data_IF_506461385665
#
_entry.id   IF_506461385665
#
_cell.length_a   1.000
_cell.length_b   1.000
_cell.length_c   1.000
_cell.angle_alpha   90.00
_cell.angle_beta   90.00
_cell.angle_gamma   90.00
#
_symmetry.space_group_name_H-M   'P 1'
#
loop_
_entity.id
_entity.type
_entity.pdbx_description
1 polymer ?
#
# COMPACT_ATOMS: atom_id res chain seq x y z
N UNK A 1 -14.30 3.62 85.89
CA UNK A 1 -15.53 3.03 85.01
C UNK A 1 -16.31 3.47 84.55
N UNK A 2 -16.54 3.49 83.01
CA UNK A 2 -17.50 3.80 82.51
C UNK A 2 -18.29 5.31 82.65
N UNK A 3 -17.78 5.89 81.69
CA UNK A 3 -18.55 6.74 80.91
C UNK A 3 -18.17 6.24 79.24
N UNK A 4 -19.41 5.75 78.64
CA UNK A 4 -20.71 6.19 78.58
C UNK A 4 -21.09 6.57 77.28
N UNK A 5 -20.47 5.96 76.26
CA UNK A 5 -20.74 6.32 74.59
C UNK A 5 -22.03 5.96 74.34
N UNK A 6 -22.70 6.77 74.69
CA UNK A 6 -24.23 6.95 74.06
C UNK A 6 -24.59 7.83 72.50
N UNK A 7 -23.92 7.48 71.66
CA UNK A 7 -23.46 8.45 70.38
C UNK A 7 -25.25 8.31 70.03
N UNK A 8 -26.04 9.33 69.76
CA UNK A 8 -27.22 9.83 69.54
C UNK A 8 -27.68 9.14 68.05
N UNK A 9 -28.75 8.36 68.06
CA UNK A 9 -28.99 7.92 66.97
C UNK A 9 -29.06 8.66 65.73
N UNK A 10 -29.50 10.01 65.64
CA UNK A 10 -28.76 11.26 64.45
C UNK A 10 -27.61 11.03 63.65
N UNK A 11 -26.77 10.78 64.53
CA UNK A 11 -25.24 10.86 64.45
C UNK A 11 -24.97 10.13 63.43
N UNK A 12 -25.05 8.96 63.84
CA UNK A 12 -25.26 7.44 63.02
C UNK A 12 -25.57 7.05 60.87
N UNK A 13 -27.01 7.93 60.95
CA UNK A 13 -27.71 8.55 60.66
C UNK A 13 -26.96 9.45 59.30
N UNK A 14 -26.65 10.64 60.08
CA UNK A 14 -26.13 11.38 59.20
C UNK A 14 -24.26 11.02 58.47
N UNK A 15 -24.04 10.03 59.17
CA UNK A 15 -22.11 9.77 58.62
C UNK A 15 -22.97 8.57 57.87
N UNK A 16 -24.14 7.80 57.86
CA UNK A 16 -23.72 7.13 56.58
C UNK A 16 -24.58 7.43 55.46
N UNK A 17 -25.04 8.63 55.90
CA UNK A 17 -25.78 9.18 54.13
C UNK A 17 -24.64 9.86 53.98
N UNK A 18 -23.58 10.39 54.47
CA UNK A 18 -22.41 10.96 53.94
C UNK A 18 -21.68 10.22 53.24
N UNK A 19 -21.31 8.92 53.89
CA UNK A 19 -20.11 8.04 53.01
C UNK A 19 -21.08 7.49 51.97
N UNK A 20 -22.47 6.87 52.04
CA UNK A 20 -23.02 6.62 50.45
C UNK A 20 -23.04 7.60 49.64
N UNK A 21 -22.86 9.27 50.25
CA UNK A 21 -22.93 10.33 48.74
C UNK A 21 -21.62 9.96 48.29
N UNK A 22 -20.58 10.08 48.82
CA UNK A 22 -18.89 9.86 48.82
C UNK A 22 -18.93 8.82 47.80
N UNK A 23 -19.30 7.57 48.47
CA UNK A 23 -19.47 6.15 47.59
C UNK A 23 -19.46 6.50 46.06
N UNK A 24 -21.31 7.41 46.19
CA UNK A 24 -21.48 7.48 44.89
C UNK A 24 -21.03 8.53 43.62
N UNK A 25 -20.27 9.08 44.36
CA UNK A 25 -19.44 10.42 43.66
C UNK A 25 -18.18 9.60 42.89
N UNK A 26 -17.25 8.64 43.85
CA UNK A 26 -16.35 7.87 43.41
C UNK A 26 -16.94 6.86 42.46
N UNK A 27 -17.77 6.38 42.55
CA UNK A 27 -18.49 5.18 41.74
C UNK A 27 -18.68 5.49 40.28
N UNK A 28 -19.15 7.32 40.32
CA UNK A 28 -19.46 8.07 38.91
C UNK A 28 -18.47 8.80 38.60
N UNK A 29 -17.26 8.97 39.40
CA UNK A 29 -16.09 9.32 38.74
C UNK A 29 -14.80 8.05 38.06
N UNK A 30 -15.33 6.90 38.87
CA UNK A 30 -14.63 5.78 38.00
C UNK A 30 -15.32 5.54 36.76
N UNK A 31 -16.83 5.38 36.82
CA UNK A 31 -17.48 5.10 35.94
C UNK A 31 -17.06 6.01 34.19
N UNK A 32 -16.91 7.05 34.99
CA UNK A 32 -16.98 8.72 33.74
C UNK A 32 -15.30 8.56 33.70
N UNK A 33 -14.39 8.11 33.95
CA UNK A 33 -12.98 7.26 33.74
C UNK A 33 -13.23 6.31 32.65
N UNK A 34 -13.52 5.34 32.71
CA UNK A 34 -13.74 4.35 32.08
C UNK A 34 -14.32 4.67 30.94
N UNK A 35 -15.21 5.14 31.23
CA UNK A 35 -15.62 6.09 29.69
C UNK A 35 -14.68 6.86 28.72
N UNK A 36 -14.35 6.95 29.70
CA UNK A 36 -13.25 8.45 28.65
C UNK A 36 -12.32 7.25 27.96
N UNK A 37 -11.51 6.47 28.66
CA UNK A 37 -10.52 5.55 28.94
C UNK A 37 -11.15 4.67 27.51
N UNK A 38 -12.27 3.92 27.20
CA UNK A 38 -13.04 3.29 26.12
C UNK A 38 -13.46 4.17 25.00
N UNK A 39 -13.70 5.29 24.97
CA UNK A 39 -13.96 6.30 23.60
C UNK A 39 -12.60 6.79 23.45
N UNK A 40 -11.58 6.66 24.05
CA UNK A 40 -10.16 7.34 23.77
C UNK A 40 -9.87 5.71 23.02
N UNK A 41 -9.67 4.61 23.85
CA UNK A 41 -9.33 3.20 22.80
C UNK A 41 -10.27 3.02 21.30
N UNK A 42 -11.14 3.57 21.58
CA UNK A 42 -11.96 3.35 20.06
C UNK A 42 -11.63 4.06 18.77
N UNK A 43 -11.60 5.65 19.58
CA UNK A 43 -11.23 6.54 18.46
C UNK A 43 -9.35 6.37 18.08
N UNK A 44 -8.50 5.78 19.09
CA UNK A 44 -7.10 5.28 18.49
C UNK A 44 -6.77 4.22 17.76
N UNK A 45 -8.20 3.23 18.03
CA UNK A 45 -8.08 1.90 16.98
C UNK A 45 -8.48 2.46 15.16
N UNK A 46 -9.69 3.08 15.71
CA UNK A 46 -10.02 3.84 14.12
C UNK A 46 -9.52 4.50 13.39
N UNK A 47 -8.63 5.36 14.36
CA UNK A 47 -7.21 6.23 13.54
C UNK A 47 -6.46 4.88 13.21
N UNK A 48 -5.47 4.42 14.19
CA UNK A 48 -4.85 3.01 14.03
C UNK A 48 -5.15 2.31 12.15
N UNK A 49 -6.32 2.29 12.17
CA UNK A 49 -6.79 1.33 11.01
C UNK A 49 -6.83 2.46 9.84
N UNK A 50 -6.89 3.69 9.92
CA UNK A 50 -7.21 4.44 8.76
C UNK A 50 -5.82 4.45 8.30
N UNK A 51 -5.07 5.09 9.14
CA UNK A 51 -3.82 5.34 8.83
C UNK A 51 -2.77 3.94 8.21
N UNK A 52 -3.70 2.62 8.91
CA UNK A 52 -2.74 1.64 8.63
C UNK A 52 -3.34 1.08 6.64
N UNK A 53 -4.86 1.64 6.70
CA UNK A 53 -4.99 1.21 5.16
C UNK A 53 -4.08 2.02 4.38
N UNK A 54 -4.06 3.44 4.43
CA UNK A 54 -3.67 4.42 4.00
C UNK A 54 -2.08 4.25 4.05
N UNK A 55 -1.09 3.82 4.76
CA UNK A 55 0.12 3.22 4.41
C UNK A 55 0.40 2.14 3.36
N UNK A 56 -0.89 1.13 4.07
CA UNK A 56 -0.62 0.13 2.62
C UNK A 56 -1.22 0.21 1.24
N UNK A 57 -1.97 1.20 1.28
CA UNK A 57 -2.23 1.60 -0.53
C UNK A 57 -0.44 2.25 -1.09
N UNK A 58 0.15 2.67 -0.42
CA UNK A 58 1.38 3.15 -0.89
C UNK A 58 2.92 2.18 -0.72
N UNK A 59 2.89 1.55 0.34
CA UNK A 59 4.04 0.49 0.72
C UNK A 59 3.62 -0.84 1.42
N UNK A 60 4.55 -1.98 0.65
CA UNK A 60 4.22 -3.23 0.46
C UNK A 60 3.84 -3.69 2.20
N UNK A 61 3.05 -4.55 2.65
CA UNK A 61 3.11 -5.05 3.79
C UNK A 61 4.20 -5.46 4.60
N UNK A 62 5.23 -5.92 3.95
CA UNK A 62 6.91 -6.32 4.46
C UNK A 62 7.03 -4.77 5.13
N UNK A 63 7.15 -3.73 4.03
CA UNK A 63 7.83 -2.50 4.52
C UNK A 63 6.92 -2.13 5.47
N UNK A 64 5.58 -2.13 5.85
CA UNK A 64 4.73 -1.44 6.96
C UNK A 64 5.14 -2.36 8.20
N UNK A 65 5.27 -3.63 8.16
CA UNK A 65 5.28 -4.42 9.40
C UNK A 65 6.71 -3.98 9.74
N UNK A 66 7.84 -3.73 8.98
CA UNK A 66 9.67 -3.07 9.26
C UNK A 66 9.13 -1.65 10.26
N UNK A 67 8.52 -0.99 9.89
CA UNK A 67 8.26 0.70 10.72
C UNK A 67 7.91 0.15 11.44
N UNK A 68 6.51 -0.57 11.76
CA UNK A 68 6.23 -0.75 13.41
C UNK A 68 7.17 -1.32 14.06
N UNK A 69 7.97 -2.29 13.45
CA UNK A 69 8.74 -2.95 14.54
C UNK A 69 9.67 -1.70 15.20
N UNK A 70 10.41 -0.92 13.96
CA UNK A 70 11.40 -0.10 14.66
C UNK A 70 11.58 1.13 14.58
N UNK A 71 10.21 1.06 14.35
CA UNK A 71 9.86 3.06 14.43
C UNK A 71 10.22 4.05 12.88
N UNK A 72 8.94 4.88 12.65
CA UNK A 72 9.56 5.52 11.52
C UNK A 72 10.72 6.19 11.53
N UNK A 73 11.74 7.01 12.58
CA UNK A 73 12.78 7.43 12.88
C UNK A 73 14.01 7.23 12.80
N UNK A 74 13.97 5.93 12.51
CA UNK A 74 14.94 4.92 12.14
C UNK A 74 15.36 4.01 10.80
N UNK A 75 14.36 3.96 10.41
CA UNK A 75 14.14 3.44 8.70
C UNK A 75 14.66 4.79 7.95
N UNK A 76 13.88 5.53 7.85
CA UNK A 76 14.49 6.82 6.48
C UNK A 76 15.65 7.45 6.90
N UNK A 77 16.37 7.80 7.69
CA UNK A 77 17.73 8.03 7.77
C UNK A 77 18.59 6.76 6.88
N UNK A 78 18.80 5.88 6.85
CA UNK A 78 19.23 5.03 6.53
C UNK A 78 18.58 4.05 5.13
N UNK A 79 17.84 4.18 4.88
CA UNK A 79 16.70 3.89 3.87
C UNK A 79 16.63 1.85 4.01
N UNK A 80 15.47 1.76 3.96
CA UNK A 80 15.69 0.30 3.73
C UNK A 80 15.58 0.08 2.40
N UNK A 81 16.61 -1.24 2.35
CA UNK A 81 16.99 -1.64 1.18
C UNK A 81 17.16 -3.05 1.60
N UNK A 82 16.80 -4.36 0.51
CA UNK A 82 16.26 -5.42 0.32
C UNK A 82 16.92 -5.84 -0.87
N UNK A 83 18.41 -6.96 -0.54
CA UNK A 83 18.32 -7.41 -1.54
C UNK A 83 17.58 -8.72 -1.76
N UNK A 84 17.63 -9.37 -3.48
CA UNK A 84 16.82 -10.06 -3.70
C UNK A 84 17.80 -10.86 -5.20
N UNK A 85 18.10 -11.78 -5.21
CA UNK A 85 18.96 -12.47 -5.84
C UNK A 85 18.48 -13.19 -7.39
N UNK A 86 17.20 -13.47 -7.30
CA UNK A 86 16.00 -13.63 -8.59
C UNK A 86 15.02 -13.16 -8.90
N UNK A 87 14.81 -11.76 -9.48
CA UNK A 87 13.40 -11.37 -9.30
C UNK A 87 13.43 -11.25 -11.20
N UNK A 88 11.92 -11.04 -11.31
CA UNK A 88 11.76 -11.26 -13.07
C UNK A 88 10.55 -9.67 -12.96
N UNK A 89 11.53 -8.74 -13.36
CA UNK A 89 11.02 -7.77 -13.78
C UNK A 89 9.88 -7.57 -15.33
N UNK A 90 9.08 -7.08 -15.20
CA UNK A 90 7.54 -6.91 -16.28
C UNK A 90 7.88 -5.31 -16.68
N UNK A 91 8.23 -4.94 -17.73
CA UNK A 91 8.24 -3.39 -18.44
C UNK A 91 7.49 -3.45 -19.45
N UNK A 92 6.35 -2.67 -19.24
CA UNK A 92 5.64 -2.12 -20.65
C UNK A 92 5.63 -0.69 -21.24
N UNK A 93 5.32 -0.19 -21.95
CA UNK A 93 5.22 0.86 -22.65
C UNK A 93 3.85 1.19 -23.77
N UNK A 94 3.45 2.16 -23.96
CA UNK A 94 2.31 2.59 -24.91
C UNK A 94 3.10 2.84 -26.49
N UNK A 95 3.03 2.10 -27.54
CA UNK A 95 3.58 2.52 -28.59
C UNK A 95 3.23 3.40 -29.74
N UNK A 96 4.23 4.60 -29.44
CA UNK A 96 3.55 5.96 -30.11
C UNK A 96 2.54 6.94 -29.20
N UNK A 97 2.50 6.91 -28.11
CA UNK A 97 2.10 7.45 -27.03
C UNK A 97 2.27 8.95 -27.81
N UNK A 98 3.32 9.60 -27.07
CA UNK A 98 3.53 11.05 -27.31
C UNK A 98 2.75 11.48 -28.54
N UNK A 99 2.97 10.79 -29.72
CA UNK A 99 1.96 11.23 -31.23
C UNK A 99 0.57 11.04 -30.82
N UNK A 100 -0.07 10.31 -30.15
CA UNK A 100 -1.65 10.18 -29.74
C UNK A 100 -2.17 10.79 -29.21
N UNK A 101 -1.07 11.00 -27.69
CA UNK A 101 -1.19 12.22 -26.85
C UNK A 101 -1.85 13.26 -27.07
N UNK A 102 -0.80 13.88 -28.35
CA UNK A 102 -0.58 15.25 -28.33
C UNK A 102 -2.19 16.03 -29.27
N UNK A 103 -3.21 14.63 -29.43
CA UNK A 103 -4.19 15.09 -30.17
C UNK A 103 -5.50 14.67 -29.48
N UNK A 104 -5.00 14.51 -28.32
CA UNK A 104 -6.92 13.69 -27.32
C UNK A 104 -6.27 15.25 -26.34
N UNK A 105 -7.49 15.04 -25.76
CA UNK A 105 -7.73 16.19 -24.62
C UNK A 105 -7.17 15.65 -23.46
N UNK A 106 -6.56 16.21 -22.02
CA UNK A 106 -6.28 15.69 -21.24
C UNK A 106 -7.56 14.72 -20.46
N UNK A 107 -8.67 15.34 -20.45
CA UNK A 107 -9.53 14.64 -19.52
C UNK A 107 -9.59 12.77 -20.18
N UNK A 108 -9.56 12.39 -21.59
CA UNK A 108 -9.87 11.60 -22.31
C UNK A 108 -8.64 10.61 -22.40
N UNK A 109 -7.44 11.22 -21.99
CA UNK A 109 -5.69 10.90 -22.06
C UNK A 109 -5.86 10.31 -20.43
N UNK A 110 -6.34 10.81 -19.61
CA UNK A 110 -6.65 10.38 -17.88
C UNK A 110 -7.30 9.34 -18.18
N UNK A 111 -8.49 9.10 -18.61
CA UNK A 111 -9.85 8.25 -18.90
C UNK A 111 -9.44 6.90 -19.56
N UNK A 112 -8.15 7.15 -20.07
CA UNK A 112 -7.62 6.00 -21.56
C UNK A 112 -6.20 5.54 -20.05
N UNK A 113 -5.59 6.27 -19.57
CA UNK A 113 -4.28 5.77 -18.71
C UNK A 113 -5.01 5.02 -17.65
N UNK A 114 -6.72 4.92 -16.91
CA UNK A 114 -6.85 4.87 -15.99
C UNK A 114 -7.32 3.23 -16.32
N UNK A 115 -8.24 3.46 -17.22
CA UNK A 115 -8.96 2.10 -17.82
C UNK A 115 -7.53 1.14 -18.06
N UNK A 116 -6.21 1.38 -18.46
CA UNK A 116 -5.00 0.73 -18.99
C UNK A 116 -4.60 0.00 -17.82
N UNK A 117 -4.21 0.71 -16.74
CA UNK A 117 -3.38 0.60 -15.65
C UNK A 117 -4.10 -0.02 -14.48
N UNK A 118 -5.98 0.44 -14.77
CA UNK A 118 -6.96 -0.83 -13.89
C UNK A 118 -6.55 -1.86 -14.10
N UNK A 119 -6.13 -2.25 -15.74
CA UNK A 119 -6.45 -3.94 -16.60
C UNK A 119 -5.32 -4.62 -15.47
N UNK A 120 -4.26 -3.66 -15.81
CA UNK A 120 -2.79 -4.41 -15.58
C UNK A 120 -2.17 -4.68 -14.11
N UNK A 121 -3.10 -3.53 -13.05
CA UNK A 121 -3.44 -3.98 -11.71
C UNK A 121 -4.20 -5.58 -11.55
N UNK A 122 -5.14 -5.53 -12.01
CA UNK A 122 -5.81 -6.65 -12.18
C UNK A 122 -5.53 -7.66 -12.53
N UNK A 123 -4.33 -7.90 -13.60
CA UNK A 123 -3.77 -8.87 -14.27
C UNK A 123 -2.54 -9.16 -13.41
N UNK A 124 -2.01 -8.25 -12.55
CA UNK A 124 -0.80 -8.36 -11.61
C UNK A 124 -1.13 -9.08 -10.79
N UNK A 125 -2.37 -8.88 -10.09
CA UNK A 125 -2.58 -9.42 -8.82
C UNK A 125 -3.11 -10.93 -9.33
N UNK A 126 -3.73 -10.79 -10.41
CA UNK A 126 -3.93 -12.56 -11.04
C UNK A 126 -2.58 -13.46 -11.21
N UNK A 127 -1.84 -12.77 -11.22
CA UNK A 127 -0.35 -13.44 -11.70
C UNK A 127 0.89 -13.48 -10.48
N UNK A 128 0.28 -12.98 -9.32
CA UNK A 128 1.29 -12.33 -8.13
C UNK A 128 2.09 -11.95 -8.50
N UNK A 129 2.22 -10.47 -9.04
CA UNK A 129 3.16 -9.62 -9.08
C UNK A 129 2.93 -8.19 -8.59
N UNK A 130 4.19 -7.95 -7.69
CA UNK A 130 3.87 -6.54 -7.29
C UNK A 130 3.74 -5.19 -8.22
N UNK A 131 3.14 -4.72 -8.25
CA UNK A 131 2.92 -3.42 -8.78
C UNK A 131 4.36 -2.25 -8.08
N UNK A 132 5.66 -1.75 -8.97
CA UNK A 132 6.45 -1.29 -8.70
C UNK A 132 6.17 0.03 -8.93
N UNK A 133 5.52 0.80 -9.77
CA UNK A 133 5.46 2.01 -10.16
C UNK A 133 4.85 2.29 -11.69
N UNK A 134 4.14 3.88 -11.91
CA UNK A 134 4.29 4.10 -12.89
C UNK A 134 4.56 5.30 -13.45
N UNK A 135 5.18 5.50 -14.73
CA UNK A 135 5.97 6.44 -15.19
C UNK A 135 5.56 7.24 -16.27
N UNK A 136 4.30 8.02 -16.55
CA UNK A 136 3.93 8.78 -17.30
C UNK A 136 3.08 7.60 -18.40
N UNK A 137 3.41 6.60 -19.45
CA UNK A 137 2.51 5.70 -19.80
C UNK A 137 3.39 4.36 -20.04
N UNK A 138 4.26 4.33 -19.03
CA UNK A 138 5.24 2.97 -18.65
C UNK A 138 4.63 2.28 -17.73
N UNK A 139 4.27 0.96 -17.24
CA UNK A 139 3.71 0.62 -16.36
C UNK A 139 4.72 -0.77 -15.85
N UNK A 140 5.32 -0.48 -14.71
CA UNK A 140 6.22 -1.69 -13.96
C UNK A 140 6.22 -2.53 -12.79
N UNK A 141 6.08 -3.59 -13.11
CA UNK A 141 5.87 -4.50 -12.05
C UNK A 141 6.85 -5.76 -12.27
N UNK A 142 6.91 -6.49 -10.82
CA UNK A 142 8.14 -7.58 -10.13
C UNK A 142 7.26 -8.89 -9.74
N UNK A 143 8.35 -9.64 -10.16
CA UNK A 143 7.51 -11.35 -9.03
C UNK A 143 9.12 -11.45 -8.61
N UNK A 144 8.76 -12.46 -7.74
CA UNK A 144 9.79 -12.74 -6.51
C UNK A 144 10.27 -11.40 -5.39
N UNK A 145 9.34 -10.72 -5.41
CA UNK A 145 9.52 -10.03 -4.14
C UNK A 145 8.33 -9.25 -3.70
N UNK A 146 7.94 -8.80 -2.62
CA UNK A 146 8.96 -8.65 -1.70
C UNK A 146 8.90 -9.89 -1.26
N UNK A 147 8.19 -10.80 -1.53
CA UNK A 147 8.32 -12.71 -0.97
C UNK A 147 8.87 -13.26 -2.39
N UNK A 148 9.95 -14.13 -1.85
CA UNK A 148 10.78 -14.56 -3.25
C UNK A 148 9.45 -15.67 -3.46
N UNK A 149 9.80 -16.03 -5.20
CA UNK A 149 8.85 -16.50 -5.74
C UNK A 149 9.24 -17.88 -6.88
N UNK A 150 9.71 -19.13 -6.76
CA UNK A 150 10.30 -20.04 -7.80
C UNK A 150 9.50 -20.01 -8.70
N UNK A 151 8.81 -19.67 -9.19
CA UNK A 151 7.66 -19.64 -10.76
C UNK A 151 7.84 -18.27 -10.85
N UNK A 152 8.73 -17.20 -10.42
CA UNK A 152 8.28 -15.66 -11.13
C UNK A 152 8.69 -15.32 -12.01
N UNK A 153 9.46 -16.20 -13.42
CA UNK A 153 9.86 -15.90 -14.69
C UNK A 153 8.51 -16.14 -14.98
N UNK A 154 7.83 -17.07 -14.53
CA UNK A 154 7.01 -17.79 -15.45
C UNK A 154 5.38 -16.95 -15.35
N UNK A 155 5.23 -16.21 -13.83
CA UNK A 155 4.77 -15.30 -13.92
C UNK A 155 4.37 -14.11 -14.93
N UNK A 156 5.80 -13.58 -14.63
CA UNK A 156 6.36 -12.11 -15.74
C UNK A 156 6.03 -12.17 -16.81
N UNK A 157 6.13 -13.91 -17.11
CA UNK A 157 5.60 -14.25 -18.81
C UNK A 157 4.34 -14.40 -19.51
N UNK A 158 3.49 -14.94 -18.38
CA UNK A 158 2.35 -14.92 -18.60
C UNK A 158 1.48 -13.58 -18.12
N UNK A 159 1.97 -12.48 -17.46
CA UNK A 159 1.64 -11.34 -16.88
C UNK A 159 1.58 -10.31 -18.45
N UNK A 160 2.59 -10.76 -19.24
CA UNK A 160 3.34 -9.89 -20.28
C UNK A 160 2.05 -10.30 -21.34
N UNK A 161 1.97 -12.00 -21.29
CA UNK A 161 0.79 -12.59 -22.90
C UNK A 161 -0.55 -11.94 -22.29
N UNK A 162 -1.04 -11.96 -20.91
CA UNK A 162 -2.38 -11.62 -20.56
C UNK A 162 -2.61 -10.06 -20.82
N UNK A 163 -1.43 -9.32 -20.94
CA UNK A 163 -1.50 -7.93 -20.98
C UNK A 163 -2.02 -7.58 -22.34
N UNK A 164 -1.39 -8.36 -23.26
CA UNK A 164 -1.87 -8.06 -24.96
C UNK A 164 -3.37 -8.64 -25.43
N UNK A 165 -3.47 -9.73 -24.77
CA UNK A 165 -5.04 -9.96 -24.54
C UNK A 165 -5.96 -9.36 -23.97
N UNK A 166 -5.47 -8.77 -23.29
CA UNK A 166 -6.75 -8.17 -22.26
C UNK A 166 -6.99 -6.12 -22.94
N UNK A 167 -6.10 -6.05 -23.33
CA UNK A 167 -5.91 -4.52 -23.92
C UNK A 167 -7.46 -4.45 -25.19
N UNK A 168 -7.25 -5.34 -26.03
CA UNK A 168 -8.48 -5.69 -27.17
C UNK A 168 -9.64 -6.27 -26.12
N UNK A 169 -9.82 -7.39 -25.27
CA UNK A 169 -11.31 -7.72 -24.55
C UNK A 169 -12.01 -6.84 -23.58
N UNK A 170 -10.65 -5.59 -23.38
CA UNK A 170 -11.69 -4.38 -22.53
C UNK A 170 -12.03 -3.41 -23.35
N UNK A 171 -11.74 -3.67 -24.91
CA UNK A 171 -11.69 -2.25 -25.51
C UNK A 171 -10.94 -1.25 -25.50
N UNK A 172 -9.66 -1.26 -24.83
CA UNK A 172 -9.03 -0.36 -24.60
C UNK A 172 -8.13 0.06 -25.85
N UNK A 173 -8.47 1.43 -26.78
CA UNK A 173 -8.12 2.09 -28.07
C UNK A 173 -7.48 3.01 -28.15
N UNK A 174 -6.69 3.45 -29.53
CA UNK A 174 -6.10 4.18 -29.55
C UNK A 174 -6.88 5.62 -30.00
N UNK A 175 -6.54 6.29 -30.55
CA UNK A 175 -7.02 7.96 -31.50
C UNK A 175 -7.39 7.48 -32.51
N UNK A 176 -7.39 6.63 -33.20
CA UNK A 176 -7.67 5.72 -34.59
C UNK A 176 -8.72 4.77 -34.85
N UNK A 177 -9.45 4.51 -32.64
CA UNK A 177 -9.83 3.45 -32.80
C UNK A 177 -9.51 1.63 -32.81
N UNK A 178 -7.81 1.68 -33.06
CA UNK A 178 -7.72 0.31 -33.05
C UNK A 178 -7.33 -0.13 -31.37
N UNK A 179 -6.69 -1.64 -31.37
CA UNK A 179 -6.34 -1.67 -30.36
C UNK A 179 -4.88 -1.25 -29.57
N UNK A 180 -4.54 -0.48 -28.48
CA UNK A 180 -3.69 0.36 -27.83
C UNK A 180 -2.29 -0.65 -28.22
N UNK A 181 -1.43 -0.49 -29.08
CA UNK A 181 -0.37 -1.27 -29.15
C UNK A 181 1.07 -1.08 -28.22
N UNK A 182 1.19 -2.08 -27.70
CA UNK A 182 1.83 -2.16 -26.09
C UNK A 182 3.27 -2.89 -26.37
N UNK A 183 4.22 -2.37 -26.18
CA UNK A 183 5.74 -2.91 -26.22
C UNK A 183 5.97 -3.06 -24.70
N UNK A 184 6.78 -4.36 -24.30
CA UNK A 184 6.62 -5.52 -22.88
C UNK A 184 7.91 -6.37 -22.99
N UNK A 185 9.29 -5.61 -22.38
CA UNK A 185 10.18 -5.86 -21.31
C UNK A 185 9.80 -7.02 -20.17
N UNK A 186 10.52 -7.99 -20.27
CA UNK A 186 10.80 -9.39 -19.57
C UNK A 186 11.64 -9.65 -19.14
N UNK A 187 12.83 -9.16 -18.16
CA UNK A 187 14.44 -9.39 -17.63
C UNK A 187 14.22 -10.09 -16.47
N UNK A 188 14.96 -10.97 -16.02
CA UNK A 188 15.02 -11.21 -14.55
C UNK A 188 16.66 -11.14 -14.58
N UNK A 189 17.08 -10.96 -13.29
CA UNK A 189 18.33 -10.91 -12.35
C UNK A 189 18.10 -10.39 -10.96
N UNK A 190 19.09 -10.58 -10.61
CA UNK A 190 19.22 -9.85 -8.99
C UNK A 190 19.02 -8.11 -9.26
N UNK A 191 18.14 -7.93 -7.86
CA UNK A 191 17.75 -6.60 -7.40
C UNK A 191 18.29 -6.07 -6.14
N UNK A 192 17.75 -4.69 -5.90
CA UNK A 192 17.70 -4.34 -4.22
C UNK A 192 16.16 -3.84 -4.56
N UNK A 193 15.60 -4.01 -3.75
CA UNK A 193 14.59 -2.83 -3.53
C UNK A 193 14.29 -2.27 -2.39
N UNK A 194 14.03 -0.76 -2.53
CA UNK A 194 13.97 -0.09 -1.49
C UNK A 194 13.26 0.87 -1.38
N UNK A 195 13.22 1.79 -0.27
CA UNK A 195 12.53 2.68 0.24
C UNK A 195 13.28 3.88 0.26
N UNK A 196 13.11 4.99 -0.63
CA UNK A 196 13.69 6.05 -0.47
C UNK A 196 13.19 7.59 -0.62
N UNK A 197 13.55 8.15 0.44
CA UNK A 197 12.91 10.27 0.42
C UNK A 197 13.06 9.90 1.73
N UNK A 198 12.99 11.24 2.08
CA UNK A 198 12.85 11.58 4.06
C UNK A 198 10.51 12.47 4.12
N UNK A 199 10.48 12.45 2.94
CA UNK A 199 9.15 13.15 2.97
C UNK A 199 7.73 12.90 1.94
N UNK A 200 8.69 12.06 0.92
CA UNK A 200 7.94 11.79 -0.17
C UNK A 200 8.53 10.19 0.04
N UNK A 201 7.92 9.34 0.04
CA UNK A 201 8.78 8.09 0.55
C UNK A 201 8.40 7.15 -1.03
N UNK A 202 9.49 6.81 -1.48
CA UNK A 202 9.14 6.15 -2.90
C UNK A 202 9.65 4.69 -3.10
N UNK A 203 9.29 3.26 -2.84
CA UNK A 203 9.37 2.22 -3.21
C UNK A 203 9.58 2.06 -4.26
N UNK A 204 11.00 1.57 -4.57
CA UNK A 204 11.29 1.32 -6.16
C UNK A 204 12.67 0.17 -5.79
N UNK A 205 12.52 -0.42 -7.22
CA UNK A 205 13.94 -1.47 -7.65
C UNK A 205 15.08 -1.02 -8.39
N UNK A 206 15.98 -1.62 -7.93
CA UNK A 206 17.14 -1.14 -8.94
C UNK A 206 18.03 -2.88 -9.21
N UNK A 207 18.70 -2.51 -10.24
CA UNK A 207 19.23 -3.83 -10.26
C UNK A 207 19.71 -4.22 -12.18
N UNK A 208 20.65 -5.49 -12.16
CA UNK A 208 20.52 -6.03 -13.09
C UNK A 208 19.43 -6.18 -13.83
N UNK A 209 18.35 -7.06 -13.28
CA UNK A 209 17.14 -7.69 -13.72
C UNK A 209 16.01 -5.97 -14.19
N UNK A 210 16.53 -5.25 -13.62
CA UNK A 210 15.71 -3.79 -14.20
C UNK A 210 16.40 -3.47 -15.49
N UNK A 211 17.91 -3.28 -15.69
CA UNK A 211 18.22 -2.85 -16.81
C UNK A 211 17.91 -3.66 -17.59
N UNK A 212 18.10 -5.06 -17.65
CA UNK A 212 17.68 -6.06 -18.81
C UNK A 212 16.56 -6.07 -19.53
N UNK A 213 15.37 -5.70 -18.03
CA UNK A 213 13.65 -5.65 -18.92
C UNK A 213 13.60 -4.16 -19.53
N UNK A 214 14.44 -3.35 -19.41
CA UNK A 214 14.14 -2.04 -19.57
C UNK A 214 14.82 -2.17 -21.30
N UNK A 215 15.89 -2.36 -21.60
CA UNK A 215 16.92 -2.57 -22.45
C UNK A 215 15.76 -3.39 -23.65
N UNK A 216 14.97 -4.90 -23.07
CA UNK A 216 14.05 -5.78 -23.65
C UNK A 216 12.87 -4.97 -24.02
N UNK A 217 12.51 -4.45 -23.55
CA UNK A 217 11.35 -3.11 -24.04
C UNK A 217 11.73 -2.12 -25.02
N UNK A 218 12.64 -1.48 -24.60
CA UNK A 218 13.22 -0.70 -25.79
C UNK A 218 13.82 -0.61 -26.97
N UNK A 219 14.30 -2.13 -27.38
CA UNK A 219 14.59 -2.40 -28.71
C UNK A 219 13.58 -3.66 -28.96
N UNK A 220 12.57 -3.66 -28.41
CA UNK A 220 11.52 -4.93 -28.52
C UNK A 220 10.75 -4.13 -30.07
N UNK A 221 10.93 -4.85 -30.98
CA UNK A 221 10.43 -4.90 -32.25
C UNK A 221 8.82 -4.98 -32.15
N UNK A 222 7.76 -3.54 -32.14
CA UNK A 222 6.39 -3.86 -31.65
C UNK A 222 5.45 -4.59 -32.74
N UNK A 223 6.40 -4.98 -33.79
CA UNK A 223 5.23 -5.69 -34.57
C UNK A 223 5.65 -7.34 -34.27
N UNK A 224 6.37 -7.65 -33.05
CA UNK A 224 7.19 -8.80 -32.78
C UNK A 224 6.90 -9.70 -31.43
N UNK A 225 6.76 -8.69 -30.52
CA UNK A 225 6.34 -8.20 -28.87
C UNK A 225 5.16 -8.55 -29.06
#
# INVERSE_FOLDING_TARGET
>A
MKSGYFSQPGENVAFTIFCTGILLVVKYMYGRLLRKDYVLGVTLANETERSEKLLLNVLPETIVASIKAKGFEHIFPSGLAQRFDEVTIVFSDVVAFTNMTSRMRPEDLVALLNDLFTLFDDIAEDYGLEKIKTCGDAYMAACGLPTPNAQHAHCGCRMALAMKVGIPERGIRDDHGNPLALRIGVGTGPCVAGILGGSNFIYDVWGEGVTTAHLMESTGDPKRS
#
